data_IF_637068632356
#
_entry.id   IF_637068632356
#
_cell.length_a   1.000
_cell.length_b   1.000
_cell.length_c   1.000
_cell.angle_alpha   90.00
_cell.angle_beta   90.00
_cell.angle_gamma   90.00
#
_symmetry.space_group_name_H-M   'P 1'
#
loop_
_entity.id
_entity.type
_entity.pdbx_description
1 polymer ?
#
# COMPACT_ATOMS: atom_id res chain seq x y z
N UNK A 1 -12.10 5.66 14.12
CA UNK A 1 -11.66 4.88 12.55
C UNK A 1 -13.51 4.44 13.00
N UNK A 2 -13.65 3.88 11.52
CA UNK A 2 -15.14 3.70 11.36
C UNK A 2 -15.14 2.11 11.79
N UNK A 3 -16.22 1.25 12.00
CA UNK A 3 -15.85 -0.21 12.18
C UNK A 3 -15.40 -0.93 10.36
N UNK A 4 -16.09 -0.09 9.51
CA UNK A 4 -15.35 -0.50 8.05
C UNK A 4 -14.17 -0.64 8.23
N UNK A 5 -13.89 0.51 8.37
CA UNK A 5 -11.95 0.49 8.25
C UNK A 5 -11.44 -0.09 9.43
N UNK A 6 -11.89 -0.75 10.31
CA UNK A 6 -10.87 -1.32 11.24
C UNK A 6 -10.92 -2.80 10.85
N UNK A 7 -12.28 -3.19 10.39
CA UNK A 7 -12.97 -4.66 9.90
C UNK A 7 -11.77 -4.45 8.10
N UNK A 8 -11.69 -3.92 7.70
CA UNK A 8 -10.83 -3.78 6.27
C UNK A 8 -9.23 -4.19 6.68
N UNK A 9 -8.78 -3.16 7.66
CA UNK A 9 -7.36 -3.14 8.25
C UNK A 9 -7.01 -4.66 9.10
N UNK A 10 -8.13 -5.18 9.33
CA UNK A 10 -7.87 -6.91 10.03
C UNK A 10 -7.27 -8.14 8.71
N UNK A 11 -8.73 -7.57 7.77
CA UNK A 11 -8.81 -8.42 6.47
C UNK A 11 -6.75 -8.23 5.94
N UNK A 12 -6.62 -7.08 5.63
CA UNK A 12 -5.47 -6.77 5.00
C UNK A 12 -4.11 -7.18 5.56
N UNK A 13 -4.07 -7.58 7.39
CA UNK A 13 -3.64 -8.01 8.62
C UNK A 13 -3.38 -9.88 7.88
N UNK A 14 -4.55 -10.32 7.70
CA UNK A 14 -4.58 -11.20 7.71
C UNK A 14 -3.94 -11.73 6.37
N UNK A 15 -4.01 -11.20 5.47
CA UNK A 15 -3.41 -10.93 3.70
C UNK A 15 -2.29 -11.39 3.78
N UNK A 16 -1.66 -10.63 4.77
CA UNK A 16 0.15 -10.70 5.51
C UNK A 16 0.43 -11.60 6.18
N UNK A 17 -0.69 -12.39 6.92
CA UNK A 17 -0.18 -13.41 7.75
C UNK A 17 0.66 -14.83 7.35
N UNK A 18 0.59 -14.89 6.50
CA UNK A 18 1.93 -15.95 5.36
C UNK A 18 2.61 -15.18 4.92
N UNK A 19 3.67 -13.56 5.61
CA UNK A 19 4.77 -13.30 4.96
C UNK A 19 5.50 -14.04 5.73
N UNK A 20 6.50 -14.69 5.10
CA UNK A 20 7.58 -15.59 5.20
C UNK A 20 9.07 -15.03 6.12
N UNK A 21 8.70 -13.71 5.86
CA UNK A 21 9.59 -12.54 7.15
C UNK A 21 9.01 -12.11 8.39
N UNK A 22 7.98 -12.89 9.29
CA UNK A 22 7.44 -12.96 10.26
C UNK A 22 7.08 -10.88 10.17
N UNK A 23 6.10 -10.82 9.85
CA UNK A 23 5.52 -9.33 10.11
C UNK A 23 6.16 -8.13 9.45
N UNK A 24 6.98 -8.40 8.71
CA UNK A 24 7.84 -7.51 7.57
C UNK A 24 6.64 -6.32 6.65
N UNK A 25 6.08 -6.92 6.38
CA UNK A 25 4.73 -6.05 5.54
C UNK A 25 3.48 -5.55 6.47
N UNK A 26 3.68 -6.21 7.68
CA UNK A 26 2.42 -5.73 8.40
C UNK A 26 3.14 -4.14 9.45
N UNK A 27 4.64 -4.52 9.52
CA UNK A 27 5.14 -3.70 9.93
C UNK A 27 5.15 -2.23 9.01
N UNK A 28 5.07 -2.45 7.91
CA UNK A 28 5.56 -1.45 6.90
C UNK A 28 4.11 -0.68 6.61
N UNK A 29 2.82 -1.47 6.98
CA UNK A 29 1.66 -1.03 6.84
C UNK A 29 0.94 -0.58 8.13
N UNK A 30 1.75 -0.36 8.88
CA UNK A 30 1.72 0.17 10.59
C UNK A 30 2.44 1.38 10.48
N UNK A 31 3.82 1.64 9.93
CA UNK A 31 4.43 2.85 9.96
C UNK A 31 3.86 3.66 8.51
N UNK A 32 3.28 3.15 7.57
CA UNK A 32 2.09 3.79 6.49
C UNK A 32 0.87 4.63 7.38
N UNK A 33 0.16 4.24 8.06
CA UNK A 33 -0.91 4.30 8.68
C UNK A 33 -0.10 5.67 10.12
N UNK A 34 0.41 5.31 10.40
CA UNK A 34 0.70 6.44 11.36
C UNK A 34 1.69 7.75 10.63
N UNK A 35 1.81 7.82 9.98
CA UNK A 35 2.86 8.49 9.15
C UNK A 35 1.70 9.65 8.44
N UNK A 36 0.75 8.39 7.94
CA UNK A 36 -0.51 9.26 7.25
C UNK A 36 -1.24 10.35 7.91
N UNK A 37 -1.55 9.77 9.33
CA UNK A 37 -1.93 10.20 10.72
C UNK A 37 -1.41 11.83 10.84
N UNK A 38 0.01 11.29 10.76
CA UNK A 38 0.74 13.00 10.96
C UNK A 38 0.77 13.83 10.35
N UNK A 39 0.98 13.67 8.57
CA UNK A 39 0.74 14.20 7.67
C UNK A 39 -0.70 14.83 7.30
N UNK A 40 -1.51 14.08 7.00
CA UNK A 40 -2.79 14.32 6.72
C UNK A 40 -4.08 13.90 7.75
N UNK A 41 -4.37 14.79 8.71
CA UNK A 41 -5.10 13.86 9.92
C UNK A 41 -6.60 13.60 9.90
N UNK A 42 -7.23 14.61 8.82
CA UNK A 42 -8.13 14.19 7.60
C UNK A 42 -8.37 13.65 6.04
N UNK A 43 -7.08 12.43 6.19
CA UNK A 43 -7.47 11.60 5.10
C UNK A 43 -8.85 11.02 5.30
N UNK A 44 -9.27 10.51 3.70
CA UNK A 44 -10.16 9.71 2.81
C UNK A 44 -9.99 8.71 3.72
N UNK A 45 -10.94 7.58 4.14
CA UNK A 45 -11.13 6.00 4.65
C UNK A 45 -10.33 5.55 3.33
N UNK A 46 -10.80 5.26 1.40
CA UNK A 46 -9.56 5.24 0.43
C UNK A 46 -8.57 5.34 0.36
N UNK A 47 -8.09 6.55 0.55
CA UNK A 47 -6.31 7.02 1.17
C UNK A 47 -6.44 6.38 2.13
N UNK A 48 -7.02 6.06 3.09
CA UNK A 48 -6.18 5.43 4.78
C UNK A 48 -5.69 3.82 4.14
N UNK A 49 -7.15 3.45 3.48
CA UNK A 49 -6.76 2.05 3.39
C UNK A 49 -5.21 1.43 2.70
N UNK A 50 -5.63 2.29 1.23
CA UNK A 50 -4.61 2.54 -0.04
C UNK A 50 -3.35 2.53 0.39
N UNK A 51 -2.92 3.79 1.26
CA UNK A 51 -1.52 4.10 2.49
C UNK A 51 -1.33 2.55 3.36
N UNK A 52 -2.14 1.83 4.32
CA UNK A 52 -1.90 0.66 4.81
C UNK A 52 -1.83 -0.26 3.41
N UNK A 53 -2.21 -0.24 2.89
CA UNK A 53 -2.39 -1.64 1.68
C UNK A 53 -1.42 -1.56 0.86
N UNK A 54 -0.62 -0.24 0.63
CA UNK A 54 1.14 0.03 -0.04
C UNK A 54 1.89 -1.43 -0.76
N UNK A 55 2.11 -1.92 0.46
CA UNK A 55 2.89 -3.57 -0.37
C UNK A 55 1.94 -4.69 0.02
N UNK A 56 0.83 -4.69 0.27
CA UNK A 56 0.38 -6.07 0.97
C UNK A 56 0.67 -7.11 0.16
N UNK A 57 1.04 -8.41 0.75
CA UNK A 57 1.79 -9.31 0.26
C UNK A 57 2.38 -9.09 -0.56
N UNK A 58 3.67 -7.82 -0.63
CA UNK A 58 4.55 -7.64 -1.87
C UNK A 58 5.40 -9.20 -2.07
N UNK A 59 6.01 -9.76 -0.92
CA UNK A 59 6.52 -10.95 -0.86
C UNK A 59 6.41 -12.12 -1.40
N UNK A 60 5.35 -12.00 -2.02
CA UNK A 60 4.67 -12.86 -3.46
C UNK A 60 4.96 -12.61 -4.59
N UNK A 61 5.63 -11.40 -5.18
CA UNK A 61 6.30 -11.21 -6.12
C UNK A 61 7.73 -10.55 -5.55
N UNK A 62 8.64 -11.23 -6.03
CA UNK A 62 10.06 -11.41 -6.10
C UNK A 62 10.76 -10.84 -7.03
N UNK A 63 11.35 -9.49 -6.92
CA UNK A 63 12.27 -8.73 -7.72
C UNK A 63 13.21 -9.74 -8.79
N UNK A 64 13.91 -10.90 -8.21
CA UNK A 64 15.08 -11.53 -8.45
C UNK A 64 14.45 -12.47 -9.65
N UNK A 65 12.69 -13.00 -9.38
CA UNK A 65 12.08 -13.76 -10.60
C UNK A 65 11.57 -12.99 -11.94
N UNK A 66 11.94 -11.74 -11.99
CA UNK A 66 12.15 -10.80 -13.03
C UNK A 66 13.18 -10.31 -14.02
N UNK A 67 13.17 -10.49 -15.57
CA UNK A 67 14.09 -9.86 -16.64
C UNK A 67 15.33 -8.34 -15.38
N UNK A 68 16.66 -8.87 -15.88
CA UNK A 68 17.13 -7.36 -15.63
C UNK A 68 16.91 -6.45 -16.45
N UNK A 69 16.89 -5.08 -15.93
CA UNK A 69 17.74 -4.08 -16.45
C UNK A 69 15.45 -3.40 -16.20
N UNK A 70 15.45 -2.17 -17.23
CA UNK A 70 14.55 -1.47 -16.56
C UNK A 70 13.53 -2.00 -17.20
N UNK A 71 13.10 -2.78 -18.47
CA UNK A 71 11.41 -3.45 -18.79
C UNK A 71 11.26 -4.38 -17.10
N UNK A 72 12.45 -5.38 -16.89
CA UNK A 72 11.66 -5.76 -15.76
C UNK A 72 11.90 -5.96 -14.53
N UNK A 73 11.96 -4.79 -14.00
CA UNK A 73 11.64 -3.71 -13.14
C UNK A 73 10.43 -2.84 -13.29
N UNK A 74 10.43 -1.90 -14.67
CA UNK A 74 8.57 -1.81 -14.57
C UNK A 74 7.74 -2.81 -14.69
N UNK A 75 7.85 -4.31 -15.25
CA UNK A 75 6.78 -5.23 -15.51
C UNK A 75 6.82 -5.05 -13.64
N UNK A 76 7.43 -5.85 -12.99
CA UNK A 76 7.78 -6.29 -11.60
C UNK A 76 6.71 -5.41 -11.15
N UNK A 77 6.94 -3.86 -10.92
CA UNK A 77 6.33 -2.27 -10.47
C UNK A 77 4.86 -2.40 -10.77
N UNK A 78 4.64 -2.91 -12.24
CA UNK A 78 3.16 -3.08 -12.23
C UNK A 78 2.68 -4.53 -11.93
N UNK A 79 2.95 -5.20 -12.04
CA UNK A 79 2.60 -6.41 -11.39
C UNK A 79 2.28 -6.62 -9.91
N UNK A 80 2.74 -5.40 -8.97
CA UNK A 80 2.91 -5.51 -7.70
C UNK A 80 1.46 -4.58 -7.75
N UNK A 81 1.64 -3.58 -8.38
CA UNK A 81 0.66 -2.38 -8.29
C UNK A 81 -0.89 -3.15 -8.21
N UNK A 82 -0.88 -4.06 -9.10
CA UNK A 82 -2.38 -4.89 -9.74
C UNK A 82 -2.40 -5.98 -8.22
N UNK A 83 -1.35 -6.73 -7.90
CA UNK A 83 -1.40 -7.43 -6.99
C UNK A 83 -2.28 -6.73 -5.57
N UNK A 84 -1.15 -5.44 -5.20
CA UNK A 84 -1.93 -4.85 -3.69
C UNK A 84 -3.71 -4.25 -4.04
N UNK A 85 -3.58 -4.01 -5.13
CA UNK A 85 -4.95 -3.05 -5.64
C UNK A 85 -5.85 -4.15 -5.98
N UNK A 86 -5.63 -5.64 -6.35
CA UNK A 86 -6.46 -7.04 -6.43
C UNK A 86 -7.12 -7.26 -4.32
N UNK A 87 -5.76 -7.87 -3.73
CA UNK A 87 -6.23 -7.46 -2.36
C UNK A 87 -6.81 -6.48 -1.56
N UNK A 88 -6.87 -5.53 -2.32
CA UNK A 88 -6.99 -3.97 -1.57
C UNK A 88 -8.84 -4.14 -1.48
N UNK A 89 -9.23 -4.05 -2.88
CA UNK A 89 -10.08 -4.49 -3.42
C UNK A 89 -11.82 -5.90 -2.59
N UNK A 90 -10.51 -6.89 -2.95
CA UNK A 90 -12.06 -7.90 -1.95
C UNK A 90 -11.41 -7.63 -0.23
N UNK A 91 -10.44 -7.02 0.24
CA UNK A 91 -10.93 -6.74 1.71
C UNK A 91 -11.43 -5.37 1.85
N UNK A 92 -11.87 -4.54 0.76
CA UNK A 92 -13.09 -3.53 1.02
C UNK A 92 -14.34 -4.04 0.69
N UNK A 93 -14.64 -4.94 -0.30
CA UNK A 93 -15.92 -5.84 -0.94
C UNK A 93 -16.17 -6.32 0.47
N UNK A 94 -15.89 -7.00 1.34
CA UNK A 94 -15.60 -8.20 1.94
C UNK A 94 -15.85 -7.27 3.22
N UNK A 95 -16.00 -5.95 3.71
CA UNK A 95 -16.07 -4.71 4.45
C UNK A 95 -17.18 -4.45 4.27
N UNK A 96 -17.91 -4.48 3.28
CA UNK A 96 -19.38 -3.95 2.54
C UNK A 96 -19.39 -2.25 1.90
N UNK A 97 -18.22 -2.10 1.73
CA UNK A 97 -17.76 -0.64 1.32
C UNK A 97 -18.58 -0.45 -0.12
N UNK A 98 -18.73 1.04 -0.55
CA UNK A 98 -19.43 1.24 -2.15
C UNK A 98 -17.89 1.19 -2.93
N UNK A 99 -19.02 0.90 -4.17
CA UNK A 99 -17.97 0.82 -5.38
C UNK A 99 -17.26 1.65 -5.38
N UNK A 100 -17.54 2.96 -5.23
CA UNK A 100 -17.17 4.84 -5.23
C UNK A 100 -15.74 4.58 -4.68
N UNK A 101 -16.12 4.45 -3.27
CA UNK A 101 -14.94 4.21 -2.49
C UNK A 101 -13.96 2.85 -2.83
N UNK A 102 -14.08 1.72 -3.17
CA UNK A 102 -13.21 0.75 -3.68
C UNK A 102 -12.16 0.97 -5.23
N UNK A 103 -12.96 1.88 -6.06
CA UNK A 103 -12.66 2.53 -7.07
C UNK A 103 -11.24 3.39 -6.62
N UNK A 104 -11.89 4.40 -6.10
CA UNK A 104 -10.80 5.07 -5.51
C UNK A 104 -9.89 4.51 -4.75
N UNK A 105 -9.82 4.18 -3.53
CA UNK A 105 -8.89 3.39 -3.39
C UNK A 105 -8.16 2.79 -4.02
N UNK A 106 -8.45 1.98 -4.97
CA UNK A 106 -8.14 0.83 -5.86
C UNK A 106 -6.67 1.34 -7.27
N UNK A 107 -7.72 2.70 -7.41
CA UNK A 107 -7.01 3.90 -8.50
C UNK A 107 -5.52 4.54 -7.49
N UNK A 108 -6.22 5.06 -6.21
CA UNK A 108 -4.93 5.42 -5.50
C UNK A 108 -3.53 4.88 -5.11
N UNK A 109 -3.98 3.67 -4.85
CA UNK A 109 -2.59 2.43 -4.73
C UNK A 109 -1.90 2.24 -5.49
N UNK A 110 -2.97 2.22 -7.07
CA UNK A 110 -1.78 2.14 -8.24
C UNK A 110 -1.15 3.34 -8.91
N UNK A 111 -1.33 4.74 -7.69
CA UNK A 111 -0.98 5.89 -8.21
C UNK A 111 -1.07 6.22 -9.63
N UNK A 112 -2.53 5.78 -9.62
CA UNK A 112 -3.05 6.37 -11.38
C UNK A 112 -3.37 8.25 -11.28
N UNK A 113 -3.12 8.54 -12.19
CA UNK A 113 -3.13 10.47 -12.15
C UNK A 113 -2.59 10.70 -11.20
N UNK A 114 -1.36 10.34 -11.19
CA UNK A 114 -0.46 11.01 -9.87
C UNK A 114 -0.43 12.08 -10.13
N UNK A 115 0.06 13.12 -10.66
CA UNK A 115 0.17 14.62 -11.40
C UNK A 115 -1.09 15.28 -11.54
N UNK A 116 -2.39 14.60 -10.67
CA UNK A 116 -3.58 15.41 -10.65
C UNK A 116 -4.75 14.73 -10.09
N UNK A 117 -4.36 13.61 -8.70
CA UNK A 117 -4.77 13.24 -7.82
C UNK A 117 -4.38 13.76 -6.65
N UNK A 118 -5.01 14.46 -5.81
CA UNK A 118 -4.44 14.89 -4.32
C UNK A 118 -4.22 13.48 -3.14
N UNK A 119 -4.49 12.49 -3.57
CA UNK A 119 -5.07 11.70 -2.59
C UNK A 119 -3.85 10.60 -2.87
N UNK A 120 -3.49 10.30 -4.13
CA UNK A 120 -2.83 9.62 -4.94
C UNK A 120 -0.70 10.05 -5.01
N UNK A 121 -0.80 11.45 -5.13
CA UNK A 121 0.08 12.19 -4.26
C UNK A 121 0.60 12.10 -2.53
N UNK A 122 -0.65 12.34 -2.20
CA UNK A 122 -0.75 12.05 -0.48
C UNK A 122 -0.05 10.72 0.02
N UNK A 123 -0.21 10.02 -0.75
CA UNK A 123 0.28 8.30 -0.50
C UNK A 123 1.78 8.48 -0.99
N UNK A 124 2.37 8.65 -2.57
CA UNK A 124 3.60 8.71 -2.70
C UNK A 124 4.07 9.42 -1.58
N UNK A 125 4.02 10.67 -0.90
CA UNK A 125 4.36 11.70 0.05
C UNK A 125 4.89 10.87 1.40
N UNK A 126 3.37 10.30 1.67
CA UNK A 126 3.92 9.32 2.72
C UNK A 126 4.44 7.80 2.54
N UNK A 127 4.71 7.28 1.71
CA UNK A 127 5.63 6.04 1.17
C UNK A 127 7.29 7.16 1.05
N UNK A 128 7.40 7.98 0.64
CA UNK A 128 8.89 9.27 0.50
C UNK A 128 8.86 8.80 2.57
N UNK A 129 8.06 9.94 2.51
CA UNK A 129 8.65 10.20 4.68
C UNK A 129 8.70 8.46 5.22
N UNK A 130 8.22 7.82 5.04
CA UNK A 130 8.51 6.36 5.74
C UNK A 130 9.93 5.77 5.23
N UNK A 131 10.34 5.66 3.79
CA UNK A 131 11.19 5.25 3.28
C UNK A 131 12.61 6.07 4.33
N UNK A 132 12.76 7.46 4.14
CA UNK A 132 13.64 8.52 4.51
C UNK A 132 13.56 8.17 6.22
N UNK A 133 12.35 7.88 7.16
CA UNK A 133 12.32 7.63 8.65
C UNK A 133 13.12 6.35 8.84
N UNK A 134 13.01 5.23 8.13
CA UNK A 134 12.69 4.23 9.08
C UNK A 134 13.62 3.07 7.61
N UNK A 135 13.75 3.35 6.40
CA UNK A 135 14.94 2.56 5.69
C UNK A 135 15.79 3.13 5.26
N UNK A 136 16.05 4.27 4.87
CA UNK A 136 17.09 5.32 4.12
C UNK A 136 18.72 5.02 4.44
N UNK A 137 18.66 4.73 6.35
CA UNK A 137 20.29 4.80 6.78
C UNK A 137 20.48 3.64 6.15
N UNK A 138 20.46 2.47 6.23
CA UNK A 138 20.31 0.90 5.68
C UNK A 138 20.33 1.13 4.44
N UNK A 139 19.77 1.85 3.62
CA UNK A 139 19.60 1.95 1.92
C UNK A 139 21.05 2.72 1.86
N UNK A 140 21.31 3.74 2.36
CA UNK A 140 22.55 4.74 1.98
C UNK A 140 24.13 3.89 2.29
N UNK A 141 23.84 2.68 2.96
CA UNK A 141 24.84 2.09 3.38
C UNK A 141 25.34 1.11 2.62
N UNK A 142 24.57 0.73 1.10
CA UNK A 142 24.52 -0.08 0.54
C UNK A 142 25.30 0.44 -0.90
#
# INVERSE_FOLDING_TARGET
MSHLLEQTIKRIDQANADDPKDGVEVLYSKRMLQTLRAFEPNASEPLTLACYAQHVCRWKLIRKDYPEGLTGYLTWRTDLAQLHASILRNAMVQSDYADDDIECASNIIQKRKLKTDPEAQTLEDVSCLVFLSHYFDAFAEK
#
